data_IF_111876403545
#
_entry.id   IF_111876403545
#
_cell.length_a   1.000
_cell.length_b   1.000
_cell.length_c   1.000
_cell.angle_alpha   90.00
_cell.angle_beta   90.00
_cell.angle_gamma   90.00
#
_symmetry.space_group_name_H-M   'P 1'
#
loop_
_entity.id
_entity.type
_entity.pdbx_description
1 polymer ?
#
# COMPACT_ATOMS: atom_id res chain seq x y z
N UNK A 1 -10.75 -20.77 2.84
CA UNK A 1 -11.53 -20.33 3.76
C UNK A 1 -11.41 -21.07 5.03
N UNK A 2 -9.86 -20.93 5.67
CA UNK A 2 -9.90 -21.15 6.75
C UNK A 2 -11.26 -21.24 7.85
N UNK A 3 -11.11 -23.00 8.09
CA UNK A 3 -12.30 -23.44 9.19
C UNK A 3 -12.05 -22.98 10.33
N UNK A 4 -13.62 -23.02 11.38
CA UNK A 4 -13.34 -22.51 13.28
C UNK A 4 -12.35 -22.54 13.77
N UNK A 5 -11.80 -24.65 13.68
CA UNK A 5 -10.94 -25.43 14.48
C UNK A 5 -9.35 -24.78 13.93
N UNK A 6 -9.60 -24.04 12.97
CA UNK A 6 -7.33 -23.47 12.35
C UNK A 6 -7.74 -22.09 13.51
N UNK A 7 -8.10 -21.35 13.50
CA UNK A 7 -8.01 -20.18 14.44
C UNK A 7 -7.96 -20.83 15.61
N UNK A 8 -8.12 -21.58 16.13
CA UNK A 8 -8.11 -22.43 17.66
C UNK A 8 -6.44 -23.47 17.87
N UNK A 9 -5.84 -23.26 16.61
CA UNK A 9 -4.50 -24.03 16.65
C UNK A 9 -3.33 -22.62 16.24
N UNK A 10 -4.26 -21.09 16.23
CA UNK A 10 -2.72 -20.52 16.03
C UNK A 10 -1.94 -20.06 16.58
N UNK A 11 -0.61 -20.21 16.44
CA UNK A 11 0.50 -20.09 17.40
C UNK A 11 0.94 -18.89 17.52
N UNK A 12 1.54 -18.44 18.53
CA UNK A 12 1.58 -17.21 19.40
C UNK A 12 2.35 -16.49 17.78
N UNK A 13 3.08 -17.26 16.90
CA UNK A 13 3.59 -16.23 16.02
C UNK A 13 2.96 -16.22 15.34
N UNK A 14 1.69 -16.66 14.25
CA UNK A 14 0.83 -16.48 13.91
C UNK A 14 0.01 -15.14 14.13
N UNK A 15 0.15 -15.28 15.56
CA UNK A 15 -1.18 -14.26 16.39
C UNK A 15 -0.03 -13.06 16.11
N UNK A 16 1.08 -12.94 16.09
CA UNK A 16 2.32 -11.79 15.76
C UNK A 16 2.29 -11.26 14.51
N UNK A 17 1.78 -12.22 13.82
CA UNK A 17 2.40 -11.98 11.92
C UNK A 17 0.91 -11.48 11.81
N UNK A 18 -0.02 -11.84 12.15
CA UNK A 18 -1.46 -11.15 11.57
C UNK A 18 -1.72 -9.84 12.20
N UNK A 19 -1.34 -9.40 13.42
CA UNK A 19 -1.12 -8.31 14.14
C UNK A 19 -0.27 -7.41 13.05
N UNK A 20 1.06 -7.63 13.30
CA UNK A 20 1.85 -6.91 12.31
C UNK A 20 1.41 -6.44 11.12
N UNK A 21 0.79 -7.74 10.14
CA UNK A 21 0.26 -7.14 8.94
C UNK A 21 -0.95 -6.51 8.99
N UNK A 22 -1.69 -6.51 9.89
CA UNK A 22 -2.72 -5.69 10.03
C UNK A 22 -2.32 -3.81 10.10
N UNK A 23 -1.21 -3.78 11.30
CA UNK A 23 -0.85 -2.60 11.46
C UNK A 23 -0.23 -1.78 10.46
N UNK A 24 0.61 -3.00 9.74
CA UNK A 24 1.50 -2.44 8.58
C UNK A 24 0.57 -2.16 7.29
N UNK A 25 -0.85 -2.44 7.08
CA UNK A 25 -1.95 -2.15 6.28
C UNK A 25 -2.12 -1.04 6.90
N UNK A 26 -2.97 -0.90 7.92
CA UNK A 26 -3.76 0.52 8.65
C UNK A 26 -2.57 1.87 8.38
N UNK A 27 -1.05 1.54 8.60
CA UNK A 27 -0.21 2.13 8.39
C UNK A 27 -0.57 2.87 7.14
N UNK A 28 -0.12 1.80 6.09
CA UNK A 28 -0.22 2.15 4.69
C UNK A 28 -1.38 2.65 3.85
N UNK A 29 -2.85 2.86 4.37
CA UNK A 29 -4.05 3.54 4.33
C UNK A 29 -3.48 4.60 5.01
N UNK A 30 -3.42 4.81 5.93
CA UNK A 30 -2.94 6.05 6.94
C UNK A 30 -2.63 7.20 5.78
N UNK A 31 -1.39 6.70 5.67
CA UNK A 31 -0.49 8.01 4.28
C UNK A 31 -1.43 8.15 3.15
N UNK A 32 -2.39 7.12 2.62
CA UNK A 32 -2.98 7.54 1.57
C UNK A 32 -3.96 8.82 1.89
N UNK A 33 -4.64 8.58 2.85
CA UNK A 33 -6.04 9.40 3.47
C UNK A 33 -4.98 10.56 3.69
N UNK A 34 -4.00 10.86 4.33
CA UNK A 34 -3.60 12.48 4.35
C UNK A 34 -3.16 12.82 3.32
N UNK A 35 -2.39 11.60 2.10
CA UNK A 35 -1.82 12.69 0.83
C UNK A 35 -3.08 13.27 0.34
N UNK A 36 -4.80 12.30 0.36
CA UNK A 36 -5.49 12.82 -0.06
C UNK A 36 -6.17 14.33 0.68
N UNK A 37 -5.75 14.37 2.20
CA UNK A 37 -6.53 15.38 2.61
C UNK A 37 -5.53 16.67 2.43
N UNK A 38 -4.16 16.59 2.17
CA UNK A 38 -3.17 17.76 1.69
C UNK A 38 -3.08 17.89 -0.23
N UNK A 39 -3.92 17.09 -0.75
CA UNK A 39 -3.56 17.12 -2.04
C UNK A 39 -3.15 18.61 -2.99
N UNK A 40 -4.65 19.62 -2.51
CA UNK A 40 -4.56 20.57 -3.05
C UNK A 40 -3.35 21.24 -2.65
N UNK A 41 -2.36 21.54 -1.57
CA UNK A 41 -0.87 22.08 -1.00
C UNK A 41 0.12 21.13 -1.93
N UNK A 42 -0.28 20.31 -2.10
CA UNK A 42 0.92 19.39 -2.72
C UNK A 42 1.01 19.62 -3.58
N UNK A 43 -0.41 19.68 -4.34
CA UNK A 43 -0.71 20.31 -5.91
C UNK A 43 0.01 21.82 -6.33
N UNK A 44 -0.59 22.94 -5.35
CA UNK A 44 -0.02 24.05 -5.39
C UNK A 44 1.65 24.49 -5.40
N UNK A 45 2.54 23.41 -3.94
CA UNK A 45 3.98 23.22 -4.16
C UNK A 45 4.58 22.95 -5.22
N UNK A 46 3.87 21.24 -5.95
CA UNK A 46 5.08 20.81 -7.06
C UNK A 46 4.58 21.36 -8.03
N UNK A 47 3.45 22.12 -8.75
CA UNK A 47 2.89 22.75 -9.46
C UNK A 47 3.25 24.60 -9.68
N UNK A 48 4.34 25.11 -10.24
CA UNK A 48 3.87 26.31 -10.01
C UNK A 48 2.63 27.82 -11.08
N UNK A 49 2.35 28.12 -10.11
CA UNK A 49 0.74 29.34 -10.74
C UNK A 49 1.11 29.32 -12.24
N UNK A 50 1.97 28.81 -13.48
CA UNK A 50 1.91 29.26 -14.64
C UNK A 50 1.17 28.56 -14.89
N UNK A 51 0.76 27.78 -14.73
CA UNK A 51 -0.22 26.65 -15.82
C UNK A 51 -1.39 27.19 -15.19
N UNK A 52 -2.37 26.94 -16.38
CA UNK A 52 -4.14 27.12 -15.38
C UNK A 52 -4.45 26.01 -14.44
N UNK A 53 -4.87 26.86 -13.39
CA UNK A 53 -5.72 26.28 -12.55
C UNK A 53 -6.14 24.96 -12.44
N UNK A 54 -6.96 24.47 -13.37
CA UNK A 54 -7.52 23.47 -13.84
C UNK A 54 -6.38 22.60 -14.21
N UNK A 55 -5.05 22.99 -14.55
CA UNK A 55 -4.30 21.63 -14.99
C UNK A 55 -3.58 21.51 -14.21
N UNK A 56 -3.48 21.97 -13.16
CA UNK A 56 -2.37 22.07 -11.73
C UNK A 56 -3.01 20.94 -10.84
N UNK A 57 -4.20 21.10 -10.07
CA UNK A 57 -5.31 20.22 -9.63
C UNK A 57 -5.29 18.85 -10.45
N UNK A 58 -5.18 18.92 -11.51
CA UNK A 58 -5.50 17.40 -12.24
C UNK A 58 -3.75 16.77 -12.30
N UNK A 59 -2.79 17.60 -12.24
CA UNK A 59 -1.77 16.87 -12.07
C UNK A 59 -1.24 16.66 -10.57
N UNK A 60 -1.91 17.23 -9.43
CA UNK A 60 -1.84 17.34 -8.10
C UNK A 60 -3.16 15.32 -8.35
N UNK A 61 -3.71 15.22 -8.27
CA UNK A 61 -4.81 14.27 -8.43
C UNK A 61 -3.70 12.86 -9.61
N UNK A 62 -3.21 13.31 -10.74
CA UNK A 62 -2.36 12.39 -10.89
C UNK A 62 -1.09 11.77 -10.50
N UNK A 63 -0.98 12.49 -9.81
CA UNK A 63 0.02 12.12 -8.75
C UNK A 63 -0.52 10.87 -7.62
N UNK A 64 -1.32 11.42 -7.20
CA UNK A 64 -1.81 10.15 -6.23
C UNK A 64 -2.84 8.70 -7.16
N UNK A 65 -2.80 9.13 -8.10
CA UNK A 65 -3.48 7.74 -9.13
C UNK A 65 -2.30 7.15 -9.48
N UNK A 66 -0.76 7.81 -10.05
CA UNK A 66 0.45 6.84 -9.93
C UNK A 66 1.21 6.39 -9.14
N UNK A 67 1.11 7.24 -7.51
CA UNK A 67 1.10 6.14 -6.11
C UNK A 67 0.41 5.34 -6.22
N UNK A 68 -1.38 5.28 -6.68
CA UNK A 68 -2.08 4.04 -6.31
C UNK A 68 -1.69 2.71 -7.14
N UNK A 69 -1.24 2.69 -8.37
CA UNK A 69 -0.99 2.32 -9.01
C UNK A 69 0.52 1.50 -8.63
N UNK A 70 1.56 2.01 -8.54
CA UNK A 70 2.47 1.98 -7.65
C UNK A 70 2.60 0.52 -6.82
N UNK A 71 0.97 0.59 -6.21
CA UNK A 71 1.32 -0.85 -5.39
C UNK A 71 0.91 -1.85 -6.18
N UNK A 72 0.07 -2.15 -7.03
CA UNK A 72 -0.52 -3.35 -7.73
C UNK A 72 1.11 -3.90 -8.59
N UNK A 73 1.81 -2.70 -9.03
CA UNK A 73 2.73 -3.27 -9.86
C UNK A 73 3.95 -3.88 -9.25
N UNK A 74 4.18 -2.77 -7.97
CA UNK A 74 4.59 -3.67 -6.74
C UNK A 74 4.42 -5.25 -6.25
N UNK A 75 3.37 -5.29 -5.97
CA UNK A 75 2.81 -6.61 -6.05
C UNK A 75 3.37 -7.50 -7.35
N UNK A 76 2.91 -7.28 -8.52
CA UNK A 76 3.66 -7.85 -9.25
C UNK A 76 4.99 -8.27 -9.72
N UNK A 77 6.09 -7.02 -9.10
CA UNK A 77 7.09 -7.15 -8.96
C UNK A 77 7.55 -8.36 -7.91
N UNK A 78 7.80 -7.85 -6.62
CA UNK A 78 7.52 -8.56 -5.53
C UNK A 78 7.36 -9.83 -5.37
N UNK A 79 5.95 -9.78 -6.06
CA UNK A 79 5.25 -11.40 -6.29
C UNK A 79 5.89 -12.48 -7.23
N UNK A 80 6.60 -11.99 -7.94
CA UNK A 80 7.54 -12.73 -9.14
C UNK A 80 8.77 -13.07 -8.37
N UNK A 81 9.39 -11.61 -7.50
CA UNK A 81 10.31 -11.69 -7.35
C UNK A 81 10.95 -12.78 -6.20
N UNK A 82 9.24 -12.81 -5.47
CA UNK A 82 9.31 -13.69 -3.84
C UNK A 82 9.18 -15.11 -5.11
N UNK A 83 8.24 -15.25 -5.30
CA UNK A 83 8.42 -16.42 -6.23
C UNK A 83 9.74 -17.11 -6.97
N UNK A 84 10.54 -16.39 -7.20
CA UNK A 84 11.40 -16.97 -7.88
C UNK A 84 12.59 -16.65 -6.98
N UNK A 85 13.17 -16.35 -5.58
CA UNK A 85 13.92 -16.74 -4.63
C UNK A 85 13.11 -17.52 -3.68
N UNK A 86 12.39 -18.34 -3.89
CA UNK A 86 11.92 -19.41 -2.88
C UNK A 86 10.97 -19.34 -1.94
N UNK A 87 10.11 -19.87 -2.02
CA UNK A 87 9.40 -20.48 -1.34
C UNK A 87 10.18 -21.68 -0.12
N UNK A 88 10.84 -21.00 0.32
CA UNK A 88 11.31 -21.93 1.65
C UNK A 88 10.22 -22.76 2.26
N UNK A 89 10.11 -23.79 2.26
CA UNK A 89 9.06 -24.47 2.95
C UNK A 89 9.02 -23.99 4.56
N UNK A 90 8.01 -23.43 5.08
CA UNK A 90 8.18 -23.54 6.82
C UNK A 90 7.36 -24.52 7.11
N UNK A 91 7.63 -25.11 6.78
CA UNK A 91 6.81 -26.74 7.50
C UNK A 91 7.94 -27.63 7.76
N UNK A 92 9.04 -27.25 8.94
CA UNK A 92 9.66 -28.68 9.35
C UNK A 92 9.68 -27.80 10.70
#
# INVERSE_FOLDING_TARGET
MPTRSQYALMSKKDKNTVIFVSFVSAVIFFDFLIYLYIADIVSAAIFPANNDPTVAKLQGMGLFVIGYLARPFGGILFGRYGDLKGRKPTFS
#
